data_IF_558932436309
#
_entry.id   IF_558932436309
#
_cell.length_a   1.000
_cell.length_b   1.000
_cell.length_c   1.000
_cell.angle_alpha   90.00
_cell.angle_beta   90.00
_cell.angle_gamma   90.00
#
_symmetry.space_group_name_H-M   'P 1'
#
loop_
_entity.id
_entity.type
_entity.pdbx_description
1 polymer ?
#
# COMPACT_ATOMS: atom_id res chain seq x y z
N UNK A 1 -14.00 -2.83 -1.66
CA UNK A 1 -13.14 -1.84 -1.30
C UNK A 1 -11.84 -1.43 -1.77
N UNK A 2 -11.34 -2.88 -2.17
CA UNK A 2 -9.91 -2.71 -3.07
C UNK A 2 -9.81 -1.39 -3.86
N UNK A 3 -11.23 -1.73 -5.19
CA UNK A 3 -11.19 -0.83 -6.28
C UNK A 3 -11.02 0.62 -5.70
N UNK A 4 -12.06 0.93 -5.09
CA UNK A 4 -11.54 2.66 -4.71
C UNK A 4 -11.01 3.38 -4.05
N UNK A 5 -10.18 2.32 -3.53
CA UNK A 5 -8.35 3.09 -3.13
C UNK A 5 -7.36 2.66 -4.43
N UNK A 6 -7.45 1.72 -5.13
CA UNK A 6 -6.44 2.24 -6.29
C UNK A 6 -7.10 3.01 -7.50
N UNK A 7 -8.54 3.31 -7.31
CA UNK A 7 -9.00 4.44 -8.25
C UNK A 7 -8.41 5.60 -7.53
N UNK A 8 -8.50 5.75 -6.13
CA UNK A 8 -8.10 6.91 -5.83
C UNK A 8 -6.90 7.35 -5.99
N UNK A 9 -5.82 6.39 -5.36
CA UNK A 9 -4.37 6.55 -6.06
C UNK A 9 -4.14 7.02 -7.12
N UNK A 10 -4.77 6.44 -8.55
CA UNK A 10 -4.20 6.91 -9.61
C UNK A 10 -4.82 8.09 -9.81
N UNK A 11 -6.17 8.86 -9.45
CA UNK A 11 -6.33 10.32 -9.34
C UNK A 11 -5.70 10.86 -8.87
N UNK A 12 -4.92 10.46 -7.97
CA UNK A 12 -3.88 11.61 -7.17
C UNK A 12 -2.98 11.93 -7.62
N UNK A 13 -2.07 10.71 -8.38
CA UNK A 13 -0.81 10.51 -9.09
C UNK A 13 -1.33 11.27 -10.36
N UNK A 14 -2.02 10.95 -11.35
CA UNK A 14 -3.00 11.84 -12.29
C UNK A 14 -2.28 13.11 -11.85
N UNK A 15 -3.24 13.65 -10.92
CA UNK A 15 -3.14 15.40 -10.60
C UNK A 15 -1.82 15.99 -10.02
N UNK A 16 -0.86 14.76 -9.54
CA UNK A 16 0.69 15.20 -9.09
C UNK A 16 1.73 15.81 -9.95
N UNK A 17 1.29 15.39 -11.29
CA UNK A 17 1.97 15.87 -11.97
C UNK A 17 1.82 16.30 -13.78
N UNK A 18 2.86 16.68 -14.20
CA UNK A 18 1.93 17.51 -15.68
C UNK A 18 2.05 16.61 -16.82
N UNK A 19 1.17 17.14 -17.88
CA UNK A 19 0.53 16.15 -18.80
C UNK A 19 1.36 15.60 -19.44
N UNK A 20 2.32 15.90 -19.87
CA UNK A 20 4.02 15.82 -20.31
C UNK A 20 4.38 14.34 -19.57
N UNK A 21 4.28 14.03 -18.61
CA UNK A 21 5.22 13.55 -17.63
C UNK A 21 3.76 12.05 -16.86
N UNK A 22 2.79 12.19 -17.32
CA UNK A 22 1.58 11.29 -16.34
C UNK A 22 1.93 9.65 -16.85
N UNK A 23 2.74 9.77 -18.14
CA UNK A 23 3.11 7.73 -19.18
C UNK A 23 4.06 7.40 -18.21
N UNK A 24 5.43 8.32 -17.93
CA UNK A 24 5.98 7.95 -16.97
C UNK A 24 6.24 7.93 -15.78
N UNK A 25 5.07 8.81 -14.61
CA UNK A 25 4.90 8.72 -13.38
C UNK A 25 3.61 7.29 -13.42
N UNK A 26 3.11 7.01 -14.43
CA UNK A 26 2.27 5.61 -14.56
C UNK A 26 3.10 4.94 -14.00
N UNK A 27 4.13 4.35 -15.45
CA UNK A 27 4.92 3.64 -15.59
C UNK A 27 5.52 3.39 -14.25
N UNK A 28 6.41 3.82 -13.73
CA UNK A 28 7.23 4.09 -12.32
C UNK A 28 6.55 4.02 -10.92
N UNK A 29 5.02 4.00 -11.20
CA UNK A 29 3.80 3.31 -9.82
C UNK A 29 3.88 2.31 -10.10
N UNK A 30 3.30 1.81 -11.34
CA UNK A 30 3.16 0.20 -11.58
C UNK A 30 4.32 -0.60 -11.17
N UNK A 31 5.29 -0.08 -11.73
CA UNK A 31 6.63 -1.10 -11.21
C UNK A 31 7.08 -1.35 -9.78
N UNK A 32 6.47 0.20 -9.07
CA UNK A 32 6.38 0.18 -7.55
C UNK A 32 5.64 -0.58 -7.01
N UNK A 33 4.65 -0.83 -7.93
CA UNK A 33 3.36 -1.42 -6.84
C UNK A 33 3.72 -2.99 -7.58
N UNK A 34 4.44 -3.09 -8.39
CA UNK A 34 4.73 -4.57 -8.99
C UNK A 34 5.69 -5.19 -7.65
N UNK A 35 6.95 -4.64 -7.52
CA UNK A 35 7.54 -5.01 -6.30
C UNK A 35 6.68 -4.98 -4.94
N UNK A 36 5.89 -3.99 -4.66
CA UNK A 36 5.18 -4.41 -3.27
C UNK A 36 4.51 -5.21 -2.95
N UNK A 37 3.93 -5.94 -4.40
CA UNK A 37 3.26 -7.08 -4.75
C UNK A 37 3.79 -8.47 -4.23
N UNK A 38 5.49 -8.16 -4.57
CA UNK A 38 6.16 -9.52 -4.11
C UNK A 38 7.10 -9.82 -2.80
N UNK A 39 7.19 -8.13 -1.96
CA UNK A 39 7.56 -8.25 -0.72
C UNK A 39 6.44 -8.55 0.18
N UNK A 40 5.59 -7.90 0.15
CA UNK A 40 3.82 -8.25 1.00
C UNK A 40 4.27 -10.09 1.36
N UNK A 41 4.04 -11.09 0.20
CA UNK A 41 3.98 -12.23 0.35
C UNK A 41 4.72 -12.60 0.58
N UNK A 42 6.15 -12.11 0.23
CA UNK A 42 7.52 -13.02 1.13
C UNK A 42 7.76 -12.72 2.33
N UNK A 43 7.37 -11.46 2.70
CA UNK A 43 7.55 -10.94 4.08
C UNK A 43 6.18 -11.86 5.56
N UNK A 44 4.97 -12.17 4.90
CA UNK A 44 4.39 -12.44 5.54
C UNK A 44 4.21 -13.86 5.74
N UNK A 45 5.37 -14.96 4.27
CA UNK A 45 5.00 -15.53 4.37
C UNK A 45 6.12 -16.26 5.33
N UNK A 46 7.62 -15.64 5.25
CA UNK A 46 8.40 -16.02 5.90
C UNK A 46 7.88 -16.18 7.44
N UNK A 47 7.23 -15.30 8.46
CA UNK A 47 6.89 -14.99 9.67
C UNK A 47 5.35 -16.34 9.37
N UNK A 48 4.84 -16.42 8.77
CA UNK A 48 3.52 -17.27 8.64
C UNK A 48 3.99 -18.79 9.10
N UNK A 49 5.42 -19.04 8.23
CA UNK A 49 6.22 -20.00 7.86
C UNK A 49 6.92 -20.22 9.66
N UNK A 50 7.70 -19.17 10.54
CA UNK A 50 8.14 -19.35 11.46
C UNK A 50 6.77 -19.57 12.38
N UNK A 51 5.75 -18.71 12.56
CA UNK A 51 4.83 -19.15 13.53
C UNK A 51 3.97 -20.90 13.51
N UNK A 52 3.87 -21.34 12.25
CA UNK A 52 3.27 -22.49 11.97
C UNK A 52 4.59 -23.90 13.09
N UNK A 53 5.97 -23.36 12.77
CA UNK A 53 6.84 -23.60 14.04
C UNK A 53 6.71 -23.93 15.37
N UNK A 54 6.20 -22.58 15.86
CA UNK A 54 5.15 -22.83 17.33
C UNK A 54 4.12 -23.61 17.50
N UNK A 55 3.63 -23.63 16.17
CA UNK A 55 1.87 -24.36 16.36
C UNK A 55 2.80 -25.97 16.56
N UNK A 56 3.69 -25.75 15.85
CA UNK A 56 4.09 -27.67 15.89
C UNK A 56 4.68 -28.37 16.94
N UNK A 57 5.63 -26.96 17.43
CA UNK A 57 5.94 -26.99 18.46
C UNK A 57 5.47 -27.77 20.16
N UNK A 58 3.87 -26.73 20.37
CA UNK A 58 2.93 -27.15 20.77
C UNK A 58 2.52 -28.44 20.68
N UNK A 59 2.05 -28.80 19.30
CA UNK A 59 1.22 -30.35 19.46
C UNK A 59 2.31 -31.08 19.73
N UNK A 60 3.68 -31.32 19.39
CA UNK A 60 4.55 -31.87 19.95
C UNK A 60 4.96 -31.90 21.18
N UNK A 61 4.44 -31.13 22.62
CA UNK A 61 4.58 -31.09 23.52
C UNK A 61 6.16 -30.09 24.58
N UNK A 62 6.47 -29.92 23.31
CA UNK A 62 7.51 -28.86 23.77
C UNK A 62 7.05 -27.61 23.63
N UNK A 63 8.46 -26.64 24.46
CA UNK A 63 8.25 -25.31 25.01
C UNK A 63 7.80 -24.14 23.21
N UNK A 64 6.54 -24.20 23.55
CA UNK A 64 6.23 -23.29 22.41
C UNK A 64 5.89 -21.88 23.12
N UNK A 65 5.47 -20.94 22.21
CA UNK A 65 4.74 -19.33 22.14
C UNK A 65 3.53 -19.58 21.98
N UNK A 66 2.40 -19.24 22.94
CA UNK A 66 1.07 -19.48 22.52
C UNK A 66 0.38 -18.03 21.92
N UNK A 67 -0.92 -17.21 21.79
CA UNK A 67 -1.32 -16.37 21.03
C UNK A 67 -0.71 -15.26 22.30
N UNK A 68 0.19 -13.80 20.83
CA UNK A 68 -0.34 -14.25 19.88
C UNK A 68 0.84 -14.43 18.80
N UNK A 69 1.26 -15.56 18.85
CA UNK A 69 2.85 -16.05 18.05
C UNK A 69 2.55 -17.37 17.25
N UNK A 70 1.26 -17.58 17.69
CA UNK A 70 0.83 -18.60 16.72
C UNK A 70 0.44 -18.16 15.34
N UNK A 71 -0.08 -19.03 14.79
CA UNK A 71 -0.89 -18.92 13.66
C UNK A 71 -1.99 -17.32 13.03
N UNK A 72 -2.17 -16.80 13.97
CA UNK A 72 -2.60 -15.53 14.48
C UNK A 72 -2.01 -14.05 13.95
N UNK A 73 -0.58 -14.60 14.38
CA UNK A 73 0.53 -13.50 14.51
C UNK A 73 0.47 -12.63 13.05
N UNK A 74 0.51 -13.41 12.00
CA UNK A 74 0.99 -13.17 10.60
C UNK A 74 -0.65 -12.21 10.19
N UNK A 75 -1.68 -12.29 10.77
CA UNK A 75 -3.30 -11.25 10.78
C UNK A 75 -3.23 -10.32 11.66
N UNK A 76 -2.70 -10.41 12.86
CA UNK A 76 -2.43 -9.28 13.60
C UNK A 76 -1.57 -8.46 12.93
N UNK A 77 -0.61 -8.74 12.42
CA UNK A 77 0.79 -8.17 11.40
C UNK A 77 -0.11 -7.59 9.92
N UNK A 78 -1.15 -8.16 9.46
CA UNK A 78 -1.40 -7.36 8.36
C UNK A 78 -3.01 -6.67 8.47
N UNK A 79 -3.63 -7.10 9.65
CA UNK A 79 -4.56 -6.27 10.14
C UNK A 79 -3.21 -5.15 10.54
N UNK A 80 -2.61 -5.03 11.53
CA UNK A 80 -2.01 -3.48 12.13
C UNK A 80 -1.14 -2.90 10.89
N UNK A 81 -0.76 -3.39 10.04
CA UNK A 81 -0.01 -2.62 8.87
C UNK A 81 -1.44 -1.97 8.23
N UNK A 82 -2.63 -2.78 8.08
CA UNK A 82 -3.67 -1.89 7.04
C UNK A 82 -4.04 -0.72 7.82
N UNK A 83 -4.12 -1.24 8.86
CA UNK A 83 -4.89 0.29 10.22
C UNK A 83 -3.49 1.62 10.34
N UNK A 84 -2.43 1.19 10.19
CA UNK A 84 -1.64 2.42 10.08
C UNK A 84 -1.70 2.81 8.46
N UNK A 85 -1.55 2.26 7.27
CA UNK A 85 -2.44 2.40 5.90
C UNK A 85 -3.37 3.13 6.13
N UNK A 86 -4.24 2.98 6.34
CA UNK A 86 -5.45 3.65 7.36
C UNK A 86 -4.93 5.18 8.11
N UNK A 87 -4.87 4.97 8.91
CA UNK A 87 -4.07 6.26 9.65
C UNK A 87 -3.08 7.10 8.41
N UNK A 88 -2.56 6.68 7.79
CA UNK A 88 -1.41 7.48 6.94
C UNK A 88 -2.62 7.99 6.14
N UNK A 89 -3.66 7.44 5.48
CA UNK A 89 -4.59 7.68 4.32
C UNK A 89 -5.46 9.36 4.80
N UNK A 90 -5.58 8.99 6.37
CA UNK A 90 -6.35 10.11 6.72
C UNK A 90 -5.62 11.19 7.06
N UNK A 91 -4.55 10.93 7.38
CA UNK A 91 -3.19 12.28 7.08
C UNK A 91 -2.93 12.97 5.83
N UNK A 92 -3.26 12.09 4.72
CA UNK A 92 -3.31 12.81 3.55
C UNK A 92 -3.63 14.27 3.40
N UNK A 93 -2.85 15.09 3.30
CA UNK A 93 -3.41 16.67 2.59
C UNK A 93 -4.22 16.89 1.60
N UNK A 94 -5.42 17.30 1.84
CA UNK A 94 -6.18 17.38 1.04
C UNK A 94 -6.34 18.61 -0.60
N UNK A 95 -4.71 19.18 0.10
CA UNK A 95 -4.30 19.79 -1.02
C UNK A 95 -3.59 18.74 -2.42
N UNK A 96 -3.22 17.57 -1.95
CA UNK A 96 -2.83 16.73 -3.34
C UNK A 96 -4.19 16.03 -4.09
N UNK A 97 -5.20 16.79 -4.40
CA UNK A 97 -6.85 16.43 -4.38
C UNK A 97 -6.71 17.51 -5.71
N UNK A 98 -5.63 18.19 -5.83
CA UNK A 98 -5.65 19.60 -7.02
C UNK A 98 -4.77 19.32 -7.95
N UNK A 99 -5.45 19.46 -9.06
CA UNK A 99 -4.97 19.00 -10.30
C UNK A 99 -3.37 19.68 -10.19
N UNK A 100 -2.33 19.61 -10.77
CA UNK A 100 -1.38 20.60 -11.33
C UNK A 100 -1.12 20.92 -12.65
N UNK A 101 -1.83 22.00 -12.94
CA UNK A 101 -2.14 22.77 -14.43
C UNK A 101 -0.36 23.53 -14.73
N UNK A 102 0.08 22.60 -15.83
CA UNK A 102 1.60 23.73 -16.04
C UNK A 102 1.00 25.14 -16.72
N UNK A 103 2.02 25.98 -16.48
CA UNK A 103 1.97 27.32 -17.04
C UNK A 103 1.76 27.23 -18.77
N UNK A 104 1.92 25.83 -19.33
CA UNK A 104 1.25 26.27 -20.90
C UNK A 104 -0.07 26.06 -21.32
N UNK A 105 -0.94 25.63 -20.27
CA UNK A 105 -2.14 25.32 -20.01
C UNK A 105 -2.97 26.39 -19.46
N UNK A 106 -2.16 27.30 -19.21
CA UNK A 106 -2.72 28.41 -17.95
C UNK A 106 -3.52 29.96 -19.01
N UNK A 107 -2.62 29.93 -20.20
CA UNK A 107 -3.13 31.05 -21.04
C UNK A 107 -4.64 30.22 -22.17
N UNK A 108 -4.48 29.36 -22.01
CA UNK A 108 -5.62 28.42 -22.95
C UNK A 108 -7.40 28.08 -22.41
N UNK A 109 -7.30 28.03 -20.77
CA UNK A 109 -8.13 27.98 -20.09
C UNK A 109 -9.02 29.14 -19.81
N UNK A 110 -7.93 30.45 -19.35
CA UNK A 110 -8.05 31.98 -19.09
C UNK A 110 -8.79 32.49 -20.26
N UNK A 111 -8.54 32.35 -21.52
CA UNK A 111 -9.23 32.41 -22.80
C UNK A 111 -10.82 32.31 -23.49
N UNK A 112 -11.20 31.05 -22.93
CA UNK A 112 -12.43 30.71 -22.83
C UNK A 112 -13.29 30.73 -21.72
#
# INVERSE_FOLDING_TARGET
MMFAGLLAINVLLNNSVGSSLLGLANGLAMSVTALGRTVGPITFGIVYSWSLKNVENTLKGYKSLGFPFNEYLVFLLIGLSTFILCLLAILIPKRLNKRKIDAEEKPLITAS
#
